data_IF_634904317608
#
_entry.id   IF_634904317608
#
_cell.length_a   1.000
_cell.length_b   1.000
_cell.length_c   1.000
_cell.angle_alpha   90.00
_cell.angle_beta   90.00
_cell.angle_gamma   90.00
#
_symmetry.space_group_name_H-M   'P 1'
#
loop_
_entity.id
_entity.type
_entity.pdbx_description
1 polymer ?
#
# COMPACT_ATOMS: atom_id res chain seq x y z
N UNK A 1 -9.18 4.02 11.63
CA UNK A 1 -9.11 5.35 10.39
C UNK A 1 -8.62 3.65 9.24
N UNK A 2 -10.11 4.64 8.38
CA UNK A 2 -9.07 3.84 6.54
C UNK A 2 -9.24 5.25 5.91
N UNK A 3 -7.95 4.94 5.06
CA UNK A 3 -8.07 6.05 4.01
C UNK A 3 -7.50 5.25 2.69
N UNK A 4 -8.82 5.86 1.60
CA UNK A 4 -8.30 5.65 0.10
C UNK A 4 -7.20 6.04 -0.68
N UNK A 5 -6.57 5.35 -1.29
CA UNK A 5 -4.94 6.06 -1.66
C UNK A 5 -5.05 5.58 -2.93
N UNK A 6 -4.06 6.38 -3.75
CA UNK A 6 -3.41 5.76 -5.16
C UNK A 6 -1.98 5.97 -5.12
N UNK A 7 -1.52 4.98 -5.24
CA UNK A 7 0.14 4.69 -4.55
C UNK A 7 0.92 4.35 -6.33
N UNK A 8 2.07 4.46 -6.86
CA UNK A 8 3.00 4.30 -7.93
C UNK A 8 4.28 4.56 -7.24
N UNK A 9 5.15 3.17 -8.17
CA UNK A 9 6.77 2.70 -7.39
C UNK A 9 7.26 2.67 -9.11
N UNK A 10 8.70 3.25 -9.10
CA UNK A 10 9.18 2.59 -10.50
C UNK A 10 10.90 1.74 -9.06
N UNK A 11 11.29 0.66 -10.20
CA UNK A 11 12.37 0.05 -9.75
C UNK A 11 12.91 -0.47 -10.96
N UNK A 12 14.50 -0.59 -11.00
CA UNK A 12 14.88 -1.58 -11.82
C UNK A 12 13.86 -2.31 -13.28
N UNK A 13 13.76 -0.77 -14.19
CA UNK A 13 12.61 -1.18 -15.52
C UNK A 13 11.42 -1.59 -15.08
N UNK A 14 10.73 -1.93 -13.56
CA UNK A 14 9.78 -2.28 -13.25
C UNK A 14 8.96 -0.99 -12.91
N UNK A 15 7.63 -0.71 -12.87
CA UNK A 15 6.97 0.51 -12.62
C UNK A 15 5.40 -0.37 -12.18
N UNK A 16 4.57 0.45 -10.85
CA UNK A 16 3.17 -0.40 -10.51
C UNK A 16 2.52 1.31 -10.35
N UNK A 17 1.63 1.24 -10.66
CA UNK A 17 0.15 2.18 -10.35
C UNK A 17 -0.98 2.06 -9.90
N UNK A 18 -1.51 1.83 -8.93
CA UNK A 18 -3.11 1.40 -8.47
C UNK A 18 -3.19 2.34 -7.39
N UNK A 19 -4.97 1.72 -7.02
CA UNK A 19 -5.72 2.44 -5.89
C UNK A 19 -5.07 1.51 -4.72
N UNK A 20 -5.76 1.61 -3.71
CA UNK A 20 -5.90 1.23 -2.45
C UNK A 20 -6.40 1.74 -0.95
N UNK A 21 -6.75 0.95 0.00
CA UNK A 21 -6.67 1.24 1.34
C UNK A 21 -5.55 1.24 2.52
N UNK A 22 -5.56 1.81 2.80
CA UNK A 22 -4.96 1.88 4.10
C UNK A 22 -5.69 1.80 5.63
N UNK A 23 -5.62 1.05 6.69
CA UNK A 23 -6.60 0.74 7.69
C UNK A 23 -5.50 0.78 8.63
N UNK A 24 -5.88 1.95 9.32
CA UNK A 24 -4.67 2.21 10.65
C UNK A 24 -5.57 2.45 12.19
N UNK A 25 -4.62 2.02 12.75
CA UNK A 25 -5.05 2.08 14.62
C UNK A 25 -4.41 3.41 14.83
N UNK A 26 -4.94 4.17 15.26
CA UNK A 26 -4.37 5.00 16.30
C UNK A 26 -4.74 5.20 17.98
N UNK A 27 -3.98 5.30 18.62
CA UNK A 27 -3.76 5.69 20.08
C UNK A 27 -3.00 6.74 20.25
N UNK A 28 -2.83 7.37 21.29
CA UNK A 28 -2.88 9.03 21.58
C UNK A 28 -2.17 9.85 20.53
N UNK A 29 -3.00 9.56 19.78
CA UNK A 29 -1.96 10.64 18.09
C UNK A 29 -1.26 9.88 17.87
N UNK A 30 -0.86 8.87 17.65
CA UNK A 30 0.11 7.98 17.32
C UNK A 30 -0.55 6.84 16.17
N UNK A 31 0.13 6.57 15.32
CA UNK A 31 -0.03 5.27 14.66
C UNK A 31 0.50 3.91 15.34
N UNK A 32 -0.26 3.31 15.75
CA UNK A 32 -0.11 1.65 16.69
C UNK A 32 0.32 0.53 15.40
N UNK A 33 -0.91 0.59 14.59
CA UNK A 33 -0.91 -0.43 13.54
C UNK A 33 -1.18 -0.26 12.12
N UNK A 34 -1.15 -0.89 11.25
CA UNK A 34 -1.28 -0.66 9.80
C UNK A 34 -1.54 -2.31 9.10
N UNK A 35 -2.57 -1.54 8.29
CA UNK A 35 -3.16 -2.59 6.90
C UNK A 35 -3.02 -2.34 6.12
N UNK A 36 -2.45 -2.44 5.26
CA UNK A 36 -2.19 -1.95 3.71
C UNK A 36 -3.14 -3.18 2.91
N UNK A 37 -4.24 -2.84 1.76
CA UNK A 37 -4.58 -3.26 0.79
C UNK A 37 -4.70 -2.39 -0.79
N UNK A 38 -4.20 -3.61 -1.23
CA UNK A 38 -3.95 -3.43 -2.72
C UNK A 38 -4.59 -3.54 -4.07
N UNK A 39 -4.84 -2.71 -4.76
CA UNK A 39 -5.82 -2.96 -5.91
C UNK A 39 -5.43 -3.96 -6.98
N UNK A 40 -4.56 -3.92 -6.92
CA UNK A 40 -3.26 -5.60 -7.63
C UNK A 40 -2.65 -5.59 -6.82
N UNK A 41 -3.01 -7.24 -5.94
CA UNK A 41 -1.96 -7.18 -5.04
C UNK A 41 -0.76 -8.15 -5.68
N UNK A 42 -0.95 -9.22 -6.65
CA UNK A 42 -0.57 -9.95 -7.58
C UNK A 42 0.78 -8.75 -8.27
N UNK A 43 0.30 -7.80 -8.96
CA UNK A 43 1.19 -7.05 -9.62
C UNK A 43 2.59 -6.08 -8.78
N UNK A 44 1.50 -5.83 -7.65
CA UNK A 44 2.42 -5.36 -6.38
C UNK A 44 3.84 -6.85 -5.46
N UNK A 45 3.34 -7.93 -6.17
CA UNK A 45 4.35 -8.95 -5.50
C UNK A 45 4.72 -9.19 -6.06
N UNK A 46 5.28 -8.90 -7.86
CA UNK A 46 5.86 -9.72 -8.78
C UNK A 46 6.52 -7.67 -8.64
N UNK A 47 5.97 -6.44 -8.51
CA UNK A 47 6.86 -5.12 -8.11
C UNK A 47 8.16 -5.51 -7.21
N UNK A 48 7.76 -5.88 -6.11
CA UNK A 48 8.57 -6.32 -4.81
C UNK A 48 9.60 -7.50 -5.06
N UNK A 49 8.78 -8.54 -5.83
CA UNK A 49 9.84 -9.72 -6.30
C UNK A 49 9.74 -10.93 -5.07
N UNK A 50 8.50 -10.71 -4.59
CA UNK A 50 8.34 -11.93 -3.04
C UNK A 50 9.61 -12.04 -2.18
#
# INVERSE_FOLDING_TARGET
>A
MAAGIHFSGRRDGASMSMDGVDVLRVRDGKIVEMWLFSGDQAAEDEFWGR
#
